data_IF_061302605541
#
_entry.id   IF_061302605541
#
_cell.length_a   1.000
_cell.length_b   1.000
_cell.length_c   1.000
_cell.angle_alpha   90.00
_cell.angle_beta   90.00
_cell.angle_gamma   90.00
#
_symmetry.space_group_name_H-M   'P 1'
#
loop_
_entity.id
_entity.type
_entity.pdbx_description
1 polymer ?
#
# COMPACT_ATOMS: atom_id res chain seq x y z
N UNK A 1 29.39 9.81 4.20
CA UNK A 1 28.74 10.86 5.19
C UNK A 1 27.35 10.28 6.10
N UNK A 2 27.49 11.02 7.39
CA UNK A 2 26.91 9.86 8.29
C UNK A 2 25.49 10.53 8.05
N UNK A 3 24.82 9.05 8.03
CA UNK A 3 23.30 9.54 7.94
C UNK A 3 22.81 9.79 9.74
N UNK A 4 22.12 10.54 9.68
CA UNK A 4 21.92 11.28 10.82
C UNK A 4 20.07 10.29 11.15
N UNK A 5 20.48 9.21 12.14
CA UNK A 5 18.97 8.89 12.50
C UNK A 5 17.80 9.76 12.70
N UNK A 6 16.43 9.05 12.53
CA UNK A 6 15.34 9.80 12.87
C UNK A 6 14.85 9.80 14.24
N UNK A 7 14.14 10.21 15.07
CA UNK A 7 12.98 9.70 16.13
C UNK A 7 11.83 9.28 15.49
N UNK A 8 10.56 8.74 15.96
CA UNK A 8 9.59 9.06 15.60
C UNK A 8 8.73 9.92 14.72
N UNK A 9 8.65 10.58 15.88
CA UNK A 9 8.41 12.21 15.37
C UNK A 9 9.12 13.24 14.65
N UNK A 10 10.42 12.83 14.34
CA UNK A 10 11.12 13.75 13.31
C UNK A 10 11.01 12.94 12.28
N UNK A 11 10.84 11.82 11.77
CA UNK A 11 10.18 10.99 10.50
C UNK A 11 9.03 11.31 10.30
N UNK A 12 8.01 11.48 11.29
CA UNK A 12 6.52 11.32 11.02
C UNK A 12 6.40 13.00 10.68
N UNK A 13 7.14 14.22 11.04
CA UNK A 13 6.92 15.29 10.62
C UNK A 13 7.22 15.46 8.93
N UNK A 14 8.54 15.01 8.87
CA UNK A 14 9.15 14.59 7.82
C UNK A 14 8.55 14.34 6.53
N UNK A 15 7.56 13.23 6.98
CA UNK A 15 7.07 12.09 5.99
C UNK A 15 5.36 12.66 5.90
N UNK A 16 5.24 13.82 6.32
CA UNK A 16 4.23 14.56 6.91
C UNK A 16 2.81 13.30 7.45
N UNK A 17 2.77 12.82 8.32
CA UNK A 17 2.14 11.93 8.86
C UNK A 17 2.02 11.65 10.37
N UNK A 18 1.20 11.29 11.31
CA UNK A 18 1.08 10.90 12.52
C UNK A 18 2.15 10.52 12.90
N UNK A 19 2.65 10.35 14.22
CA UNK A 19 3.63 9.69 14.97
C UNK A 19 2.74 7.84 15.05
N UNK A 20 1.72 8.21 15.38
CA UNK A 20 0.90 6.75 15.32
C UNK A 20 0.92 6.02 13.92
N UNK A 21 0.79 6.71 12.83
CA UNK A 21 1.21 6.26 11.70
C UNK A 21 2.61 5.67 11.41
N UNK A 22 3.16 6.22 11.75
CA UNK A 22 4.88 5.50 11.77
C UNK A 22 4.62 4.42 12.44
N UNK A 23 3.99 4.56 14.32
CA UNK A 23 3.82 3.46 14.85
C UNK A 23 3.66 1.90 14.08
N UNK A 24 2.53 2.04 13.84
CA UNK A 24 1.75 1.19 12.87
C UNK A 24 1.56 0.46 11.80
N UNK A 25 2.68 1.66 10.67
CA UNK A 25 3.52 1.19 9.65
C UNK A 25 4.39 0.42 10.10
N UNK A 26 5.18 0.67 11.48
CA UNK A 26 6.14 -0.15 12.04
C UNK A 26 5.55 -1.90 12.61
N UNK A 27 4.63 -1.52 12.86
CA UNK A 27 3.76 -2.73 13.41
C UNK A 27 3.39 -3.68 12.25
N UNK A 28 3.70 -3.41 11.10
CA UNK A 28 3.07 -3.96 10.26
C UNK A 28 4.00 -4.78 9.30
N UNK A 29 5.44 -4.59 9.89
CA UNK A 29 6.54 -4.47 9.51
C UNK A 29 7.28 -3.27 8.29
N UNK A 30 6.63 -2.39 8.05
CA UNK A 30 6.49 -1.64 6.26
C UNK A 30 7.57 -1.20 6.94
N UNK A 31 7.79 -0.68 8.03
CA UNK A 31 9.38 0.13 8.63
C UNK A 31 9.99 -0.45 9.84
N UNK A 32 11.19 -0.71 9.53
CA UNK A 32 12.55 -1.44 10.42
C UNK A 32 13.23 -0.40 11.29
N UNK A 33 13.01 -0.13 11.83
CA UNK A 33 13.92 0.76 12.82
C UNK A 33 15.35 0.66 12.73
N UNK A 34 16.05 1.19 12.06
CA UNK A 34 17.87 1.14 12.26
C UNK A 34 18.80 0.75 13.45
N UNK A 35 17.82 1.72 14.37
CA UNK A 35 18.51 0.98 15.75
C UNK A 35 17.57 1.68 16.58
N UNK A 36 18.19 1.39 17.79
CA UNK A 36 17.59 1.40 19.24
C UNK A 36 18.89 2.37 20.42
N UNK A 37 17.73 3.30 20.91
CA UNK A 37 19.02 4.35 22.00
C UNK A 37 18.97 3.52 22.97
N UNK A 38 20.18 3.82 23.71
CA UNK A 38 20.16 3.43 25.37
C UNK A 38 18.69 3.55 26.40
N UNK A 39 18.02 4.59 25.81
CA UNK A 39 17.04 4.83 26.82
C UNK A 39 15.83 4.45 25.94
N UNK A 40 15.81 3.15 25.25
CA UNK A 40 15.04 2.23 24.48
C UNK A 40 14.14 2.96 23.04
N UNK A 41 14.40 4.02 22.41
CA UNK A 41 13.46 4.93 21.67
C UNK A 41 14.00 4.29 20.37
N UNK A 42 13.01 4.16 19.62
CA UNK A 42 13.08 3.69 17.97
C UNK A 42 13.58 4.78 17.69
N UNK A 43 14.97 4.04 16.42
CA UNK A 43 15.73 5.67 15.24
C UNK A 43 15.25 4.84 14.35
N UNK A 44 15.26 5.87 13.48
CA UNK A 44 14.80 5.43 11.64
C UNK A 44 15.92 5.96 10.93
N UNK A 45 15.80 5.22 9.72
CA UNK A 45 16.23 6.06 8.67
C UNK A 45 15.64 6.83 7.79
N UNK A 46 16.58 8.26 7.42
CA UNK A 46 16.11 9.13 6.71
C UNK A 46 15.27 8.78 5.55
N UNK A 47 16.05 7.38 4.90
CA UNK A 47 15.04 7.32 3.65
C UNK A 47 14.33 6.45 4.01
N UNK A 48 13.43 6.60 5.65
CA UNK A 48 12.65 6.07 5.72
C UNK A 48 11.27 6.70 5.28
N UNK A 49 11.61 8.35 5.20
CA UNK A 49 10.35 8.71 4.12
C UNK A 49 10.03 8.59 3.22
N UNK A 50 10.70 8.42 2.41
CA UNK A 50 11.11 7.88 1.09
C UNK A 50 9.44 6.72 0.65
N UNK A 51 9.79 5.85 1.61
CA UNK A 51 8.95 4.75 1.71
C UNK A 51 7.14 5.02 2.48
N UNK A 52 7.55 5.87 3.39
CA UNK A 52 6.18 6.43 3.78
C UNK A 52 5.30 6.95 2.70
N UNK A 53 5.63 7.60 2.04
CA UNK A 53 5.46 8.25 0.71
C UNK A 53 5.23 7.11 -0.37
N UNK A 54 5.81 6.24 0.00
CA UNK A 54 5.59 5.28 -1.14
C UNK A 54 4.31 4.42 -0.71
N UNK A 55 4.13 4.13 0.13
CA UNK A 55 2.99 3.34 1.04
C UNK A 55 1.83 4.04 0.78
N UNK A 56 1.84 5.29 1.40
CA UNK A 56 0.94 6.53 1.45
C UNK A 56 -0.07 6.69 -0.32
N UNK A 57 0.91 6.86 -1.10
CA UNK A 57 0.46 6.34 -2.46
C UNK A 57 -0.49 5.17 -3.21
N UNK A 58 0.06 3.93 -2.63
CA UNK A 58 -0.04 2.75 -2.86
C UNK A 58 -2.09 3.05 -2.10
N UNK A 59 -2.10 3.49 -0.84
CA UNK A 59 -2.56 3.66 -0.20
C UNK A 59 -4.16 4.40 -0.76
N UNK A 60 -3.94 5.71 -1.43
CA UNK A 60 -4.72 6.59 -2.65
C UNK A 60 -5.21 5.89 -3.79
N UNK A 61 -4.32 5.08 -3.88
CA UNK A 61 -5.02 3.79 -5.29
C UNK A 61 -5.84 2.82 -4.88
N UNK A 62 -6.11 2.90 -3.39
CA UNK A 62 -6.79 1.57 -2.53
C UNK A 62 -6.15 0.38 -3.13
N UNK A 63 -5.15 -0.06 -2.73
CA UNK A 63 -3.91 -0.91 -2.50
C UNK A 63 -4.48 -1.44 -0.76
N UNK A 64 -4.89 -2.68 -0.27
CA UNK A 64 -5.07 -2.39 0.86
C UNK A 64 -3.55 -2.62 1.46
N UNK A 65 -3.45 -2.91 2.87
CA UNK A 65 -2.12 -2.15 3.35
C UNK A 65 -1.39 -3.30 3.57
N UNK A 66 -2.15 -4.32 3.84
CA UNK A 66 -1.87 -5.63 4.43
C UNK A 66 -0.60 -5.98 2.40
N UNK A 67 -1.25 -6.26 1.40
CA UNK A 67 -0.88 -6.36 0.09
C UNK A 67 0.47 -5.60 0.06
N UNK A 68 0.40 -3.90 0.48
CA UNK A 68 1.65 -3.21 0.50
C UNK A 68 2.67 -4.01 0.69
N UNK A 69 2.14 -4.64 2.53
CA UNK A 69 3.45 -4.60 3.39
C UNK A 69 3.75 -5.75 2.63
N UNK A 70 3.00 -7.06 2.18
CA UNK A 70 3.70 -8.30 2.04
C UNK A 70 4.35 -8.00 0.43
N UNK A 71 4.13 -7.01 -0.78
CA UNK A 71 4.93 -7.03 -1.97
C UNK A 71 6.60 -6.10 -1.15
N UNK A 72 6.55 -4.58 -0.28
CA UNK A 72 7.17 -4.15 0.36
C UNK A 72 8.25 -5.43 1.15
N UNK A 73 7.99 -6.19 1.29
CA UNK A 73 9.06 -6.92 2.04
C UNK A 73 9.53 -8.04 1.22
N UNK A 74 8.93 -8.34 -0.06
CA UNK A 74 9.76 -8.90 -0.67
C UNK A 74 10.72 -8.08 -1.53
N UNK A 75 12.19 -8.25 -1.19
CA UNK A 75 12.99 -7.25 -1.38
C UNK A 75 13.59 -7.33 -2.81
N UNK A 76 12.73 -7.42 -3.56
CA UNK A 76 13.53 -7.81 -5.37
C UNK A 76 12.14 -7.30 -5.96
N UNK A 77 11.31 -6.43 -5.61
CA UNK A 77 10.31 -5.84 -6.55
C UNK A 77 10.40 -4.46 -6.55
N UNK A 78 11.01 -3.68 -7.79
CA UNK A 78 11.53 -2.23 -8.00
C UNK A 78 10.01 -2.09 -8.05
N UNK A 79 9.23 -1.75 -6.45
CA UNK A 79 8.23 -1.26 -6.65
C UNK A 79 7.42 0.26 -7.09
N UNK A 80 8.34 0.99 -7.39
CA UNK A 80 8.38 2.10 -8.61
C UNK A 80 8.28 1.58 -10.17
N UNK A 81 8.92 0.92 -10.77
CA UNK A 81 8.22 -0.13 -11.57
C UNK A 81 7.13 -0.74 -11.58
N UNK A 82 6.99 -0.99 -10.85
CA UNK A 82 5.06 -1.81 -10.41
C UNK A 82 4.43 -0.61 -10.47
N UNK A 83 4.49 0.55 -9.97
CA UNK A 83 3.40 1.66 -9.71
C UNK A 83 3.25 2.02 -10.72
N UNK A 84 4.75 2.55 -11.84
CA UNK A 84 4.89 2.95 -12.98
C UNK A 84 3.72 2.35 -13.91
N UNK A 85 4.03 0.84 -14.03
CA UNK A 85 3.40 -0.27 -14.70
C UNK A 85 1.70 0.26 -14.11
N UNK A 86 1.27 0.06 -12.92
CA UNK A 86 0.07 -0.22 -12.64
C UNK A 86 -0.38 1.36 -13.49
N UNK A 87 -0.06 2.40 -13.14
CA UNK A 87 -0.67 3.78 -13.88
C UNK A 87 -0.75 4.01 -15.43
N UNK A 88 0.26 3.12 -16.30
CA UNK A 88 -0.13 2.79 -17.27
C UNK A 88 -1.04 1.99 -18.15
N UNK A 89 -1.56 0.72 -17.12
CA UNK A 89 -2.64 -0.17 -16.94
C UNK A 89 -3.87 0.78 -16.92
N UNK A 90 -3.97 1.34 -15.84
CA UNK A 90 -5.06 2.41 -15.75
C UNK A 90 -5.14 3.39 -16.28
N UNK A 91 -4.37 4.07 -17.58
CA UNK A 91 -4.27 5.00 -18.49
C UNK A 91 -4.78 4.49 -19.63
N UNK A 92 -4.45 3.27 -19.71
CA UNK A 92 -5.07 2.06 -21.15
C UNK A 92 -6.48 1.89 -20.81
N UNK A 93 -6.85 1.25 -19.39
CA UNK A 93 -8.45 1.19 -19.37
C UNK A 93 -9.10 2.42 -19.31
N UNK A 94 -9.05 3.63 -18.97
CA UNK A 94 -9.49 4.94 -19.17
C UNK A 94 -9.71 5.14 -20.18
N UNK A 95 -8.89 4.91 -21.41
CA UNK A 95 -8.96 5.14 -22.86
C UNK A 95 -9.99 3.93 -23.31
N UNK A 96 -9.34 2.94 -23.05
CA UNK A 96 -10.47 1.85 -23.60
C UNK A 96 -11.95 1.83 -23.51
N UNK A 97 -12.02 2.40 -22.03
CA UNK A 97 -13.57 2.30 -21.68
C UNK A 97 -14.13 4.09 -22.15
N UNK A 98 -13.37 4.92 -22.59
CA UNK A 98 -13.61 6.26 -23.24
C UNK A 98 -14.22 5.69 -24.86
N UNK A 99 -13.35 5.05 -25.49
CA UNK A 99 -14.02 4.81 -26.73
C UNK A 99 -14.68 3.41 -27.07
N UNK A 100 -15.23 2.75 -25.54
CA UNK A 100 -16.46 1.67 -25.42
C UNK A 100 -17.82 2.48 -25.69
N UNK A 101 -18.62 1.34 -26.68
CA UNK A 101 -20.00 1.61 -26.69
C UNK A 101 -20.42 2.24 -25.38
N UNK A 102 -21.78 2.46 -25.04
CA UNK A 102 -22.50 2.15 -23.70
C UNK A 102 -22.68 1.15 -23.70
N UNK A 103 -23.41 0.21 -24.30
CA UNK A 103 -23.36 -1.25 -24.31
C UNK A 103 -22.32 -1.80 -23.27
N UNK A 104 -21.05 -1.65 -24.20
CA UNK A 104 -19.82 -2.27 -23.33
C UNK A 104 -19.62 -1.54 -22.05
N UNK A 105 -19.50 -0.60 -21.72
CA UNK A 105 -19.55 0.17 -20.60
C UNK A 105 -20.73 -0.18 -18.95
N UNK A 106 -21.25 -0.68 -20.00
CA UNK A 106 -22.51 -1.09 -18.81
C UNK A 106 -22.83 -2.09 -18.47
N UNK A 107 -22.54 -3.56 -19.21
CA UNK A 107 -21.64 -5.10 -18.83
C UNK A 107 -20.37 -4.41 -17.78
N UNK A 108 -19.16 -3.85 -18.57
CA UNK A 108 -18.19 -3.93 -17.60
C UNK A 108 -18.54 -3.75 -16.05
N UNK A 109 -19.63 -2.41 -15.73
CA UNK A 109 -20.12 -2.42 -14.57
C UNK A 109 -20.79 -3.27 -14.07
N UNK A 110 -21.46 -3.96 -14.09
CA UNK A 110 -21.87 -5.11 -14.28
C UNK A 110 -21.21 -5.89 -13.95
N UNK A 111 -19.92 -6.32 -14.52
CA UNK A 111 -19.06 -7.23 -13.93
C UNK A 111 -18.30 -6.53 -12.82
N UNK A 112 -17.72 -5.80 -12.52
CA UNK A 112 -17.40 -4.98 -11.66
C UNK A 112 -17.64 -5.13 -10.72
N UNK A 113 -19.44 -4.43 -10.88
CA UNK A 113 -20.09 -4.77 -9.27
C UNK A 113 -20.13 -5.84 -8.90
N UNK A 114 -20.34 -7.42 -9.30
CA UNK A 114 -20.45 -8.40 -9.27
C UNK A 114 -18.77 -9.33 -8.61
N UNK A 115 -18.00 -9.12 -9.29
CA UNK A 115 -16.44 -9.39 -8.98
C UNK A 115 -16.16 -8.50 -7.48
N UNK A 116 -16.37 -7.27 -7.13
CA UNK A 116 -16.48 -6.41 -5.89
C UNK A 116 -17.65 -7.52 -4.69
N UNK A 117 -18.82 -7.95 -5.25
CA UNK A 117 -19.35 -8.67 -4.58
C UNK A 117 -18.72 -9.99 -3.97
N UNK A 118 -18.71 -10.39 -4.77
CA UNK A 118 -18.04 -12.00 -4.49
C UNK A 118 -16.83 -12.01 -3.82
N UNK A 119 -16.04 -10.84 -4.12
CA UNK A 119 -14.99 -10.35 -3.27
C UNK A 119 -15.14 -10.14 -1.74
N UNK A 120 -16.11 -9.30 -1.59
CA UNK A 120 -16.85 -9.24 0.19
C UNK A 120 -17.22 -10.05 0.37
N UNK A 121 -18.17 -11.32 0.04
CA UNK A 121 -18.87 -12.10 0.65
C UNK A 121 -17.77 -13.21 0.96
N UNK A 122 -16.89 -13.39 -0.03
CA UNK A 122 -15.40 -14.00 0.15
C UNK A 122 -14.27 -14.15 1.37
N UNK A 123 -14.83 -12.73 1.46
CA UNK A 123 -13.93 -12.25 2.79
C UNK A 123 -14.55 -12.39 4.14
N UNK A 124 -16.04 -12.10 4.03
CA UNK A 124 -16.58 -12.94 5.29
C UNK A 124 -17.06 -14.40 5.46
N UNK A 125 -16.25 -15.30 5.09
CA UNK A 125 -16.68 -16.60 4.84
C UNK A 125 -15.10 -16.85 5.94
N UNK A 126 -15.80 -17.66 6.95
CA UNK A 126 -14.59 -17.94 8.32
C UNK A 126 -14.25 -19.33 7.83
N UNK A 127 -12.89 -18.53 7.94
CA UNK A 127 -11.80 -20.17 7.52
C UNK A 127 -11.79 -21.46 8.10
N UNK A 128 -12.55 -21.50 8.85
CA UNK A 128 -12.90 -22.72 9.38
C UNK A 128 -14.35 -23.21 9.22
N UNK A 129 -15.12 -22.84 8.18
CA UNK A 129 -16.16 -22.84 7.78
C UNK A 129 -15.94 -24.36 7.07
N UNK A 130 -16.77 -25.46 7.56
CA UNK A 130 -16.91 -26.76 6.95
C UNK A 130 -17.81 -26.53 5.29
N UNK A 131 -16.49 -26.84 4.25
CA UNK A 131 -17.24 -26.80 2.90
C UNK A 131 -18.02 -28.36 2.82
N UNK A 132 -19.26 -28.50 2.65
CA UNK A 132 -20.15 -29.21 2.28
C UNK A 132 -19.55 -30.64 1.67
#
# INVERSE_FOLDING_TARGET
MTVVLLKIGELAARAQVSPRTVDYYTSLGLLTPAKRTASNYRLYDPSDVDRIHLVQRLEVQGVPLEEIATALTNQNADVTAILDRIDEDLRTLQTAAEAASPEVQGLLAAVATRVHSLITVALQIPPDLPLP
#
